data_IF_442157168569
#
_entry.id   IF_442157168569
#
_cell.length_a   1.000
_cell.length_b   1.000
_cell.length_c   1.000
_cell.angle_alpha   90.00
_cell.angle_beta   90.00
_cell.angle_gamma   90.00
#
_symmetry.space_group_name_H-M   'P 1'
#
loop_
_entity.id
_entity.type
_entity.pdbx_description
1 polymer ?
#
# COMPACT_ATOMS: atom_id res chain seq x y z
N UNK A 1 5.67 29.40 -12.91
CA UNK A 1 4.78 28.61 -12.59
C UNK A 1 4.60 27.46 -13.19
N UNK A 2 4.98 26.28 -12.68
CA UNK A 2 4.85 25.08 -13.94
C UNK A 2 3.37 24.58 -13.28
N UNK A 3 2.30 23.98 -14.02
CA UNK A 3 1.32 23.10 -13.75
C UNK A 3 1.47 21.64 -14.49
N UNK A 4 1.10 20.55 -13.87
CA UNK A 4 0.95 19.08 -14.53
C UNK A 4 -0.12 18.24 -14.11
N UNK A 5 -0.71 17.72 -15.20
CA UNK A 5 -1.79 16.90 -15.06
C UNK A 5 -1.72 15.79 -14.73
N UNK A 6 -2.97 15.49 -13.75
CA UNK A 6 -2.74 14.35 -12.88
C UNK A 6 -3.86 13.40 -12.84
N UNK A 7 -4.15 12.19 -12.42
CA UNK A 7 -5.35 11.21 -12.82
C UNK A 7 -5.61 11.08 -11.54
N UNK A 8 -6.75 10.21 -11.57
CA UNK A 8 -7.40 9.28 -10.05
C UNK A 8 -6.90 10.46 -8.98
N UNK A 9 -6.73 11.62 -8.98
CA UNK A 9 -6.97 12.03 -7.36
C UNK A 9 -8.16 12.72 -7.22
N UNK A 10 -8.93 11.49 -6.37
CA UNK A 10 -10.20 11.59 -5.63
C UNK A 10 -10.11 11.03 -4.02
N UNK A 11 -11.18 11.78 -3.49
CA UNK A 11 -11.36 11.18 -2.06
C UNK A 11 -12.34 10.40 -1.86
N UNK A 12 -12.79 10.31 -0.84
CA UNK A 12 -14.34 9.01 -0.57
C UNK A 12 -15.47 9.68 -0.17
N UNK A 13 -15.13 11.15 0.46
CA UNK A 13 -16.30 11.99 0.81
C UNK A 13 -16.99 12.68 -0.23
N UNK A 14 -17.75 12.26 -1.23
CA UNK A 14 -18.54 12.73 -1.92
C UNK A 14 -19.56 13.77 -2.11
N UNK A 15 -19.32 14.64 -1.26
CA UNK A 15 -19.82 16.21 -1.18
C UNK A 15 -19.16 17.41 -1.41
N UNK A 16 -19.44 17.84 -2.46
CA UNK A 16 -19.18 19.16 -3.20
C UNK A 16 -17.64 19.82 -2.26
N UNK A 17 -16.78 20.06 -3.27
CA UNK A 17 -15.16 20.79 -3.00
C UNK A 17 -14.12 20.38 -2.28
N UNK A 18 -13.56 19.22 -2.61
CA UNK A 18 -12.20 19.31 -1.97
C UNK A 18 -11.13 20.31 -2.32
N UNK A 19 -11.49 20.63 -1.26
CA UNK A 19 -10.46 22.47 -1.46
C UNK A 19 -8.58 21.49 -1.68
N UNK A 20 -8.13 22.73 -3.01
CA UNK A 20 -6.93 22.53 -2.90
C UNK A 20 -5.84 22.43 -1.82
N UNK A 21 -4.76 21.49 -1.59
CA UNK A 21 -4.10 21.51 -0.46
C UNK A 21 -2.70 21.75 -1.41
N UNK A 22 -1.67 21.95 -0.32
CA UNK A 22 -0.23 22.48 -0.40
C UNK A 22 0.61 21.67 0.11
N UNK A 23 1.24 20.84 -0.20
CA UNK A 23 2.76 20.10 0.59
C UNK A 23 4.22 20.25 0.06
N UNK A 24 4.85 20.39 0.51
CA UNK A 24 6.45 20.58 0.29
C UNK A 24 6.68 21.67 -1.02
N UNK A 25 5.82 22.79 -0.67
CA UNK A 25 6.11 23.37 -2.80
C UNK A 25 4.92 23.23 -3.22
N UNK A 26 4.27 21.79 -3.24
CA UNK A 26 3.22 21.45 -4.65
C UNK A 26 1.67 21.98 -3.88
N UNK A 27 1.27 22.15 -4.83
CA UNK A 27 -0.53 22.24 -4.65
C UNK A 27 -1.43 22.08 -5.41
N UNK A 28 -2.07 20.67 -4.91
CA UNK A 28 -2.72 19.59 -5.40
C UNK A 28 -4.26 20.51 -5.48
N UNK A 29 -4.72 20.29 -6.86
CA UNK A 29 -6.13 20.44 -7.38
C UNK A 29 -6.93 19.34 -7.69
N UNK A 30 -7.48 18.41 -6.79
CA UNK A 30 -8.69 17.75 -6.52
C UNK A 30 -9.92 17.91 -7.66
N UNK A 31 -10.06 16.92 -8.50
CA UNK A 31 -11.47 17.07 -9.26
C UNK A 31 -12.44 17.55 -8.58
N UNK A 32 -12.93 18.76 -8.69
CA UNK A 32 -14.62 19.15 -8.64
C UNK A 32 -15.29 18.15 -9.12
N UNK A 33 -16.63 17.53 -8.04
CA UNK A 33 -17.34 17.29 -8.84
C UNK A 33 -18.91 18.03 -9.75
N UNK A 34 -18.61 19.53 -9.69
CA UNK A 34 -18.83 20.41 -11.26
C UNK A 34 -18.13 20.03 -12.03
N UNK A 35 -17.15 19.68 -12.55
CA UNK A 35 -15.80 19.26 -14.00
C UNK A 35 -16.52 17.88 -13.92
N UNK A 36 -17.11 17.03 -13.62
CA UNK A 36 -17.72 15.58 -14.26
C UNK A 36 -18.12 15.92 -15.54
N UNK A 37 -18.02 15.13 -16.31
CA UNK A 37 -18.08 15.04 -17.71
C UNK A 37 -19.71 14.24 -17.51
N UNK A 38 -20.99 15.12 -17.52
CA UNK A 38 -22.51 14.47 -17.43
C UNK A 38 -22.85 13.00 -18.46
N UNK A 39 -21.22 12.65 -18.47
CA UNK A 39 -21.48 10.68 -18.48
C UNK A 39 -21.09 10.00 -17.40
N UNK A 40 -20.80 10.22 -16.31
CA UNK A 40 -19.80 9.72 -15.50
C UNK A 40 -21.13 8.78 -13.99
N UNK A 41 -22.47 9.30 -14.12
CA UNK A 41 -23.22 8.32 -13.21
C UNK A 41 -23.55 7.34 -13.26
N UNK A 42 -23.08 6.56 -14.64
CA UNK A 42 -23.65 5.12 -15.10
C UNK A 42 -22.36 4.39 -14.83
N UNK A 43 -21.29 4.71 -14.54
CA UNK A 43 -20.32 3.48 -14.71
C UNK A 43 -20.38 2.39 -13.76
N UNK A 44 -20.50 2.82 -12.25
CA UNK A 44 -20.64 1.99 -11.43
C UNK A 44 -21.03 0.88 -10.73
N UNK A 45 -22.87 0.73 -11.37
CA UNK A 45 -23.56 0.09 -10.80
C UNK A 45 -23.82 -1.56 -11.70
N UNK A 46 -22.93 -1.65 -12.67
CA UNK A 46 -22.76 -2.89 -13.33
C UNK A 46 -21.80 -3.81 -13.58
N UNK A 47 -22.04 -5.34 -13.39
CA UNK A 47 -20.45 -6.13 -13.34
C UNK A 47 -20.61 -6.77 -15.19
N UNK A 48 -20.24 -5.62 -16.23
CA UNK A 48 -19.82 -5.31 -16.96
C UNK A 48 -18.73 -4.99 -17.42
N UNK A 49 -17.47 -5.69 -17.40
CA UNK A 49 -16.29 -4.71 -17.99
C UNK A 49 -16.34 -4.78 -19.22
N UNK A 50 -17.20 -3.75 -19.84
CA UNK A 50 -16.43 -3.39 -21.07
C UNK A 50 -16.20 -2.93 -21.88
N UNK A 51 -15.51 -3.38 -23.11
CA UNK A 51 -14.15 -2.92 -23.79
C UNK A 51 -14.22 -1.37 -24.14
N UNK A 52 -14.69 -0.41 -23.53
CA UNK A 52 -14.98 0.72 -24.11
C UNK A 52 -14.15 2.10 -23.51
N UNK A 53 -14.36 2.13 -21.84
CA UNK A 53 -14.31 3.22 -21.62
C UNK A 53 -12.70 3.38 -20.19
N UNK A 54 -11.78 2.71 -20.38
CA UNK A 54 -10.20 3.51 -19.73
C UNK A 54 -10.01 4.50 -20.33
N UNK A 55 -10.26 5.29 -20.66
CA UNK A 55 -9.82 6.58 -20.70
C UNK A 55 -8.76 7.19 -19.50
N UNK A 56 -7.72 7.46 -19.53
CA UNK A 56 -7.10 8.47 -18.68
C UNK A 56 -7.57 9.37 -18.34
N UNK A 57 -8.52 9.92 -17.83
CA UNK A 57 -9.33 11.83 -17.95
C UNK A 57 -8.39 11.93 -16.62
N UNK A 58 -8.05 12.74 -16.96
CA UNK A 58 -7.13 14.00 -16.11
C UNK A 58 -8.69 14.84 -15.54
N UNK A 59 -8.20 14.28 -13.88
CA UNK A 59 -9.38 14.83 -13.22
C UNK A 59 -8.84 16.07 -12.52
N UNK A 60 -7.34 15.96 -12.24
CA UNK A 60 -6.80 16.84 -11.19
C UNK A 60 -5.69 17.57 -12.08
N UNK A 61 -4.94 18.40 -11.14
CA UNK A 61 -3.31 19.25 -11.23
C UNK A 61 -2.93 19.47 -10.31
N UNK A 62 -1.81 19.19 -10.57
CA UNK A 62 -0.97 20.32 -9.09
C UNK A 62 0.08 21.39 -10.29
N UNK A 63 0.33 22.23 -9.04
CA UNK A 63 1.34 23.52 -9.33
C UNK A 63 2.11 23.40 -8.43
N UNK A 64 3.36 23.82 -8.95
CA UNK A 64 4.70 24.70 -8.12
C UNK A 64 5.15 25.57 -8.58
N UNK A 65 6.05 25.85 -8.34
CA UNK A 65 7.37 27.17 -8.68
C UNK A 65 8.76 26.63 -8.68
N UNK A 66 9.25 26.97 -9.63
CA UNK A 66 10.73 26.68 -9.59
C UNK A 66 11.17 25.21 -10.50
N UNK A 67 12.20 24.90 -10.37
CA UNK A 67 12.46 23.32 -10.68
C UNK A 67 12.21 22.13 -9.74
N UNK A 68 11.89 20.98 -9.78
CA UNK A 68 10.83 19.95 -9.31
C UNK A 68 12.80 19.44 -8.71
N UNK A 69 12.41 18.54 -7.31
CA UNK A 69 13.73 18.24 -6.52
C UNK A 69 13.61 16.58 -7.10
N UNK A 70 14.48 15.72 -6.72
CA UNK A 70 14.55 14.61 -7.29
C UNK A 70 14.16 13.61 -6.16
N UNK A 71 13.53 12.28 -6.73
CA UNK A 71 13.16 11.65 -6.11
C UNK A 71 13.80 10.88 -4.79
N UNK A 72 13.14 11.14 -3.69
CA UNK A 72 14.36 10.27 -2.45
C UNK A 72 13.85 8.61 -2.68
N UNK A 73 12.56 7.92 -2.88
CA UNK A 73 12.12 6.77 -2.77
C UNK A 73 13.13 5.89 -4.25
N UNK A 74 12.67 6.72 -5.67
CA UNK A 74 13.52 6.33 -6.49
C UNK A 74 14.75 6.80 -7.04
N UNK A 75 15.35 6.83 -5.77
CA UNK A 75 16.76 7.25 -6.18
C UNK A 75 18.01 7.12 -6.95
N UNK A 76 18.56 6.95 -8.02
CA UNK A 76 18.86 6.00 -8.76
C UNK A 76 18.17 5.30 -10.19
N UNK A 77 16.53 5.50 -9.91
CA UNK A 77 15.83 5.02 -11.31
C UNK A 77 16.13 6.07 -12.67
N UNK A 78 16.87 5.73 -13.24
CA UNK A 78 16.80 6.05 -14.75
C UNK A 78 15.22 6.24 -15.24
N UNK A 79 14.36 7.02 -16.15
CA UNK A 79 13.71 7.00 -16.85
C UNK A 79 14.15 8.00 -18.13
N UNK A 80 14.31 6.88 -19.34
CA UNK A 80 14.87 7.25 -20.75
C UNK A 80 15.06 6.00 -21.54
N UNK A 81 15.26 6.17 -22.69
CA UNK A 81 16.41 5.39 -23.43
C UNK A 81 17.75 5.95 -23.20
N UNK A 82 18.34 4.82 -23.34
CA UNK A 82 20.11 4.86 -23.31
C UNK A 82 20.64 6.44 -23.49
N UNK A 83 20.15 7.12 -24.13
CA UNK A 83 20.44 8.67 -24.96
C UNK A 83 19.99 9.63 -23.62
N UNK A 84 19.42 9.75 -23.03
CA UNK A 84 18.52 10.18 -21.78
C UNK A 84 18.79 9.78 -20.22
N UNK A 85 19.92 9.93 -19.66
CA UNK A 85 19.41 9.47 -17.97
C UNK A 85 18.70 11.01 -17.67
N UNK A 86 16.99 10.93 -17.09
CA UNK A 86 16.63 11.40 -16.45
C UNK A 86 16.09 10.88 -14.93
N UNK A 87 16.45 11.53 -13.56
CA UNK A 87 16.17 10.96 -12.43
C UNK A 87 14.72 11.88 -12.69
N UNK A 88 13.65 10.44 -11.83
CA UNK A 88 12.50 10.93 -10.91
C UNK A 88 12.40 11.74 -10.28
N UNK A 89 11.52 12.45 -10.01
CA UNK A 89 11.36 13.33 -9.55
C UNK A 89 10.53 13.52 -8.45
N UNK A 90 10.55 14.40 -7.02
CA UNK A 90 9.86 14.14 -6.07
C UNK A 90 8.43 14.24 -5.54
N UNK A 91 7.89 15.03 -7.09
CA UNK A 91 6.39 14.65 -7.37
C UNK A 91 5.87 13.36 -7.58
N UNK A 92 7.01 12.26 -7.91
CA UNK A 92 6.21 11.02 -8.18
C UNK A 92 6.65 10.55 -6.99
N UNK A 93 7.19 10.44 -5.74
CA UNK A 93 7.25 10.10 -4.15
C UNK A 93 5.92 10.60 -3.83
N UNK A 94 5.30 11.76 -4.03
CA UNK A 94 4.27 11.96 -3.12
C UNK A 94 2.88 11.53 -4.05
N UNK A 95 2.97 11.07 -5.08
CA UNK A 95 1.65 10.66 -5.96
C UNK A 95 1.77 9.10 -5.43
N UNK A 96 3.00 8.21 -5.01
CA UNK A 96 2.62 7.09 -4.78
C UNK A 96 2.40 7.01 -3.01
N UNK A 97 3.12 7.86 -2.51
CA UNK A 97 2.32 8.16 -1.29
C UNK A 97 0.85 8.50 -0.92
N UNK A 98 0.61 9.23 -1.56
CA UNK A 98 -0.70 10.09 -2.12
C UNK A 98 -2.07 8.59 -2.53
N UNK A 99 -1.18 7.91 -3.32
CA UNK A 99 -1.48 6.62 -3.54
C UNK A 99 -2.15 5.53 -2.27
N UNK A 100 -0.42 5.21 -1.76
CA UNK A 100 -1.18 4.21 -0.43
C UNK A 100 -2.41 4.81 0.86
N UNK A 101 -2.30 6.35 0.57
CA UNK A 101 -3.15 7.12 1.74
C UNK A 101 -4.68 6.89 1.34
N UNK A 102 -5.07 6.93 -0.09
CA UNK A 102 -6.12 7.29 -0.35
C UNK A 102 -6.72 6.42 -1.32
N UNK A 103 -6.03 4.91 -1.35
CA UNK A 103 -6.10 3.78 -2.16
C UNK A 103 -6.44 3.95 -3.48
N UNK A 104 -6.21 5.23 -4.18
CA UNK A 104 -6.59 5.62 -5.55
C UNK A 104 -5.28 5.50 -6.16
N UNK A 105 -4.54 5.29 -7.26
CA UNK A 105 -3.52 5.13 -8.25
C UNK A 105 -3.27 6.66 -8.99
N UNK A 106 -2.91 7.76 -7.74
CA UNK A 106 -2.67 8.72 -8.43
C UNK A 106 -1.19 8.98 -9.17
N UNK A 107 -1.30 9.54 -10.47
CA UNK A 107 -0.53 9.06 -11.25
C UNK A 107 -0.22 10.50 -12.35
N UNK A 108 1.02 11.00 -13.08
CA UNK A 108 1.21 11.90 -13.70
C UNK A 108 0.09 11.52 -15.47
N UNK A 109 -0.84 12.18 -15.47
CA UNK A 109 -1.63 12.11 -16.76
C UNK A 109 -0.94 11.56 -18.01
N UNK A 110 -0.68 10.39 -18.60
CA UNK A 110 -0.34 9.70 -19.74
C UNK A 110 -0.97 10.10 -20.67
N UNK A 111 -0.64 10.70 -22.02
CA UNK A 111 -1.12 10.57 -23.02
C UNK A 111 -1.38 9.07 -23.92
N UNK A 112 -0.06 8.84 -23.16
CA UNK A 112 0.05 7.06 -24.03
C UNK A 112 -1.36 6.16 -22.99
N UNK A 113 -1.94 5.82 -23.62
CA UNK A 113 -2.54 4.16 -23.87
C UNK A 113 -2.11 3.19 -24.18
N UNK A 114 -1.86 1.96 -23.00
CA UNK A 114 -1.65 0.57 -23.12
C UNK A 114 -2.55 -0.01 -22.72
N UNK A 115 -3.22 -1.01 -23.82
CA UNK A 115 -4.47 -1.89 -23.54
C UNK A 115 -3.74 -3.07 -22.54
N UNK A 116 -2.77 -3.12 -22.85
CA UNK A 116 -1.81 -4.35 -22.18
C UNK A 116 -1.63 -4.18 -20.72
N UNK A 117 -2.06 -2.81 -19.79
CA UNK A 117 -1.54 -1.87 -18.67
C UNK A 117 -2.58 -1.15 -18.51
N UNK A 118 -3.91 -1.40 -18.31
CA UNK A 118 -4.51 -0.85 -17.84
C UNK A 118 -4.57 -0.16 -16.12
N UNK A 119 -4.21 0.51 -15.82
CA UNK A 119 -4.09 1.52 -14.93
C UNK A 119 -5.51 1.69 -14.11
N UNK A 120 -5.43 0.80 -12.88
CA UNK A 120 -6.83 0.69 -12.39
C UNK A 120 -6.83 1.78 -11.42
N UNK A 121 -8.04 2.93 -11.16
CA UNK A 121 -7.85 4.04 -10.55
C UNK A 121 -7.86 3.52 -9.29
N UNK A 122 -8.26 2.42 -8.76
CA UNK A 122 -8.51 2.11 -7.61
C UNK A 122 -7.29 1.11 -6.99
N UNK A 123 -6.60 0.67 -6.18
CA UNK A 123 -5.66 -0.68 -5.81
C UNK A 123 -6.76 -1.33 -4.57
N UNK A 124 -6.38 -1.83 -4.20
CA UNK A 124 -6.78 -3.14 -3.27
C UNK A 124 -6.31 -2.85 -1.34
N UNK A 125 -5.58 -1.65 -1.67
CA UNK A 125 -5.74 -1.27 0.06
C UNK A 125 -7.06 -0.29 0.69
N UNK A 126 -6.84 -0.08 1.66
CA UNK A 126 -8.25 1.12 1.78
C UNK A 126 -7.95 2.32 2.20
N UNK A 127 -8.86 3.20 2.14
CA UNK A 127 -8.52 4.66 2.44
C UNK A 127 -8.14 5.21 3.68
N UNK A 128 -6.98 5.55 4.09
CA UNK A 128 -6.73 6.19 5.26
C UNK A 128 -7.05 7.68 5.28
N UNK A 129 -6.73 8.05 4.68
CA UNK A 129 -6.85 9.90 4.03
C UNK A 129 -8.77 10.20 3.23
N UNK A 130 -9.70 10.01 4.07
CA UNK A 130 -11.12 10.21 3.14
C UNK A 130 -11.39 11.50 2.95
N UNK A 131 -10.48 12.85 3.13
CA UNK A 131 -10.58 13.84 2.62
C UNK A 131 -9.04 14.66 2.59
N UNK A 132 -8.94 15.69 2.09
CA UNK A 132 -7.60 16.75 1.59
C UNK A 132 -6.98 16.88 2.92
N UNK A 133 -7.39 17.04 3.79
CA UNK A 133 -7.53 18.38 5.07
C UNK A 133 -6.05 17.15 5.86
N UNK A 134 -6.82 16.09 5.71
CA UNK A 134 -6.13 14.14 6.47
C UNK A 134 -4.56 14.31 5.74
N UNK A 135 -5.68 14.00 4.33
CA UNK A 135 -4.12 13.28 3.27
C UNK A 135 -2.88 14.65 3.31
N UNK A 136 -3.27 15.95 3.32
CA UNK A 136 -2.29 16.85 3.66
C UNK A 136 -1.32 16.09 4.73
N UNK A 137 -1.84 16.41 6.35
CA UNK A 137 -1.62 16.04 7.39
C UNK A 137 -0.51 14.68 7.30
N UNK A 138 -1.07 13.82 6.57
CA UNK A 138 -0.70 12.69 6.54
C UNK A 138 0.74 12.28 5.31
N UNK A 139 0.79 13.54 4.89
CA UNK A 139 1.85 14.16 3.66
C UNK A 139 2.61 14.28 4.25
N UNK A 140 2.39 15.42 4.89
CA UNK A 140 3.30 16.60 5.96
C UNK A 140 4.36 15.51 6.85
N UNK A 141 3.94 14.33 7.42
CA UNK A 141 4.32 13.77 8.35
C UNK A 141 5.00 12.83 7.30
N UNK A 142 4.39 11.75 6.35
CA UNK A 142 5.61 11.48 5.64
C UNK A 142 6.83 11.99 5.16
N UNK A 143 7.03 12.96 4.34
CA UNK A 143 7.78 13.77 3.81
C UNK A 143 8.86 14.40 4.86
N UNK A 144 8.39 14.90 6.22
CA UNK A 144 9.12 14.56 7.03
C UNK A 144 10.09 13.50 7.61
N UNK A 145 9.47 12.25 7.63
CA UNK A 145 10.34 11.05 7.37
C UNK A 145 11.07 10.70 6.26
N UNK A 146 10.54 11.05 5.34
CA UNK A 146 11.45 10.12 3.80
C UNK A 146 12.71 11.69 3.67
N UNK A 147 12.56 12.83 4.55
CA UNK A 147 13.81 13.17 4.44
C UNK A 147 14.76 13.40 5.41
N UNK A 148 14.39 12.31 6.99
CA UNK A 148 15.11 11.84 7.80
C UNK A 148 16.35 10.68 7.67
N UNK A 149 17.38 11.82 6.94
CA UNK A 149 18.79 10.14 6.96
C UNK A 149 18.67 8.87 7.61
N UNK A 150 18.67 8.95 8.49
CA UNK A 150 18.91 7.67 9.47
C UNK A 150 17.60 6.91 9.14
N UNK A 151 16.45 7.37 8.58
CA UNK A 151 14.93 6.28 8.14
C UNK A 151 15.12 5.88 6.94
N UNK A 152 15.60 7.03 5.61
CA UNK A 152 16.26 6.63 4.45
C UNK A 152 17.38 5.70 4.51
N UNK A 153 18.91 5.24 5.12
CA UNK A 153 19.67 4.58 5.34
C UNK A 153 18.95 3.46 5.83
N UNK A 154 17.97 3.26 6.93
CA UNK A 154 17.07 2.06 7.23
C UNK A 154 16.61 1.52 6.45
N UNK A 155 15.93 1.79 5.83
CA UNK A 155 14.63 1.69 4.80
C UNK A 155 14.54 1.62 3.19
N UNK A 156 16.63 1.53 3.03
CA UNK A 156 16.72 1.95 1.48
C UNK A 156 15.93 3.18 0.57
N UNK A 157 15.49 4.56 1.48
CA UNK A 157 14.94 5.04 1.31
C UNK A 157 13.68 4.93 0.43
N UNK A 158 12.69 4.34 1.46
CA UNK A 158 11.22 3.90 1.07
C UNK A 158 11.03 2.57 0.19
N UNK A 159 11.92 1.66 -0.12
CA UNK A 159 11.81 0.48 -1.15
C UNK A 159 10.42 -0.07 -1.24
N UNK A 160 10.05 -0.48 0.96
CA UNK A 160 8.75 -0.58 0.71
C UNK A 160 7.23 0.05 0.89
N UNK A 161 7.34 1.39 0.35
CA UNK A 161 6.51 2.11 -0.06
C UNK A 161 5.97 1.71 -1.70
N UNK A 162 6.92 1.77 -2.09
CA UNK A 162 6.94 1.17 -4.02
C UNK A 162 6.63 -0.13 -3.83
N UNK A 163 6.85 -1.14 -3.24
CA UNK A 163 6.39 -2.78 -3.06
C UNK A 163 5.17 -2.69 -3.00
N UNK A 164 4.74 -2.15 -1.61
CA UNK A 164 3.00 -2.19 -0.82
C UNK A 164 2.49 -1.86 -2.13
N UNK A 165 2.74 -0.52 -2.85
CA UNK A 165 1.50 0.06 -3.80
C UNK A 165 1.55 -1.04 -5.54
N UNK A 166 3.17 -1.88 -5.59
CA UNK A 166 3.12 -2.70 -7.07
C UNK A 166 1.89 -3.78 -6.44
N UNK A 167 2.19 -4.57 -4.93
CA UNK A 167 1.59 -5.69 -4.42
C UNK A 167 -0.25 -5.36 -4.35
N UNK A 168 -0.15 -4.25 -4.14
CA UNK A 168 -1.92 -3.87 -4.06
C UNK A 168 -2.39 -3.72 -5.02
N UNK A 169 -1.89 -3.74 -6.60
CA UNK A 169 -2.31 -3.89 -7.46
C UNK A 169 -2.32 -5.10 -8.17
N UNK A 170 -2.23 -6.14 -7.71
CA UNK A 170 -2.58 -7.54 -8.26
C UNK A 170 -3.80 -7.40 -7.94
N UNK A 171 -4.60 -8.01 -9.10
CA UNK A 171 -6.11 -8.42 -8.97
C UNK A 171 -6.53 -9.53 -8.39
N UNK A 172 -5.33 -11.09 -8.73
CA UNK A 172 -5.13 -12.03 -7.53
C UNK A 172 -5.29 -11.99 -5.96
N UNK A 173 -6.36 -12.42 -5.18
CA UNK A 173 -6.41 -12.35 -4.18
C UNK A 173 -4.94 -13.29 -3.37
N UNK A 174 -5.12 -14.18 -3.67
CA UNK A 174 -3.64 -14.99 -3.12
C UNK A 174 -2.46 -14.92 -3.63
N UNK A 175 -2.44 -14.06 -4.86
CA UNK A 175 -1.44 -14.19 -5.39
C UNK A 175 -0.90 -12.27 -4.22
N UNK A 176 -1.65 -11.98 -4.54
CA UNK A 176 -1.70 -10.68 -3.34
C UNK A 176 -1.37 -10.67 -2.00
N UNK A 177 -1.77 -11.48 -1.58
CA UNK A 177 -1.95 -11.39 -0.10
C UNK A 177 -0.23 -12.26 -0.23
N UNK A 178 0.12 -13.68 -0.61
CA UNK A 178 1.70 -13.80 -1.01
C UNK A 178 2.88 -12.57 -1.47
N UNK A 179 2.25 -11.68 -2.27
CA UNK A 179 3.47 -10.91 -2.22
C UNK A 179 3.09 -9.56 -1.30
N UNK A 180 2.64 -9.85 -0.24
CA UNK A 180 2.25 -8.97 0.85
C UNK A 180 3.29 -9.41 1.83
N UNK A 181 3.05 -10.87 1.99
CA UNK A 181 4.39 -11.29 2.96
C UNK A 181 5.62 -10.81 2.50
N UNK A 182 5.92 -10.36 1.17
CA UNK A 182 7.53 -10.19 1.15
C UNK A 182 7.75 -9.18 1.62
N UNK A 183 6.50 -8.03 1.78
CA UNK A 183 7.40 -7.08 2.47
C UNK A 183 7.16 -7.23 3.71
N UNK A 184 6.47 -8.08 4.45
CA UNK A 184 7.13 -8.64 6.07
C UNK A 184 8.95 -9.26 6.06
N UNK A 185 9.02 -10.03 4.96
CA UNK A 185 10.01 -10.78 5.22
C UNK A 185 10.86 -9.48 4.82
N UNK A 186 10.72 -8.47 4.23
CA UNK A 186 11.69 -7.61 3.47
C UNK A 186 12.01 -6.53 5.18
N UNK A 187 10.70 -6.26 5.67
CA UNK A 187 10.90 -4.89 7.29
C UNK A 187 11.63 -5.65 8.19
N UNK A 188 11.61 -6.46 8.22
CA UNK A 188 11.95 -7.92 9.20
C UNK A 188 13.23 -7.41 9.80
N UNK A 189 14.18 -7.72 8.83
CA UNK A 189 15.99 -7.19 9.08
C UNK A 189 16.26 -6.04 9.15
N UNK A 190 15.70 -4.80 8.01
CA UNK A 190 15.39 -3.52 8.75
C UNK A 190 14.75 -2.52 9.70
N UNK A 191 14.03 -3.50 10.80
CA UNK A 191 13.89 -3.24 11.66
C UNK A 191 14.44 -3.22 13.43
N UNK A 192 14.75 -4.84 12.90
CA UNK A 192 15.51 -5.81 14.09
C UNK A 192 17.02 -4.83 13.87
N UNK A 193 17.83 -4.42 12.68
CA UNK A 193 19.21 -4.12 12.09
C UNK A 193 18.99 -2.42 11.86
N UNK A 194 18.46 -1.26 12.75
CA UNK A 194 18.28 0.39 12.75
C UNK A 194 19.62 0.85 11.50
N UNK A 195 20.66 0.01 11.88
CA UNK A 195 21.93 0.83 11.04
C UNK A 195 22.20 0.24 9.90
N UNK A 196 21.66 -0.81 9.22
CA UNK A 196 21.61 -1.16 7.91
C UNK A 196 21.68 -2.63 7.90
N UNK A 197 20.35 -3.25 7.23
CA UNK A 197 19.95 -4.78 6.98
C UNK A 197 20.79 -5.61 6.18
N UNK A 198 21.68 -6.49 6.97
CA UNK A 198 22.27 -7.32 5.83
C UNK A 198 21.50 -8.59 5.90
N UNK A 199 22.12 -9.61 5.18
CA UNK A 199 21.68 -10.88 4.73
C UNK A 199 22.02 -12.00 6.28
N UNK A 200 22.64 -11.82 7.65
CA UNK A 200 22.51 -12.32 8.64
C UNK A 200 21.71 -11.57 9.48
N UNK A 201 20.94 -10.92 9.12
CA UNK A 201 19.72 -10.24 9.60
C UNK A 201 18.47 -10.94 9.53
N UNK A 202 18.38 -11.52 8.16
CA UNK A 202 17.41 -12.02 7.34
C UNK A 202 16.82 -13.87 7.93
N UNK A 203 15.60 -13.99 8.24
CA UNK A 203 15.43 -14.81 8.95
C UNK A 203 14.12 -15.67 8.03
N UNK A 204 14.08 -17.13 7.74
CA UNK A 204 12.98 -17.88 6.90
C UNK A 204 11.98 -18.55 7.74
N UNK A 205 12.00 -17.71 9.22
CA UNK A 205 10.59 -18.25 9.80
C UNK A 205 9.89 -17.32 10.08
N UNK A 206 8.09 -17.12 9.65
CA UNK A 206 7.33 -16.70 9.12
C UNK A 206 7.02 -15.75 10.41
N UNK A 207 6.48 -16.78 11.08
CA UNK A 207 5.52 -16.70 12.43
C UNK A 207 6.60 -16.21 13.20
N UNK A 208 7.99 -16.07 13.81
CA UNK A 208 8.83 -15.48 13.86
C UNK A 208 8.72 -13.74 13.58
N UNK A 209 8.95 -13.69 12.55
CA UNK A 209 9.08 -12.19 11.78
C UNK A 209 7.78 -11.79 11.56
N UNK A 210 6.63 -12.41 11.82
CA UNK A 210 5.24 -11.36 11.98
C UNK A 210 5.47 -11.32 13.90
N UNK A 211 5.33 -11.93 14.85
CA UNK A 211 5.28 -12.02 15.97
C UNK A 211 6.53 -10.38 16.39
N UNK A 212 7.50 -10.78 15.29
CA UNK A 212 8.71 -9.59 15.73
C UNK A 212 7.95 -7.89 15.96
N UNK A 213 7.46 -8.28 14.47
CA UNK A 213 6.96 -7.01 13.84
C UNK A 213 5.43 -6.53 14.71
N UNK A 214 5.03 -7.56 14.95
CA UNK A 214 3.57 -6.85 15.45
C UNK A 214 4.07 -6.11 16.81
N UNK A 215 5.12 -7.14 17.81
CA UNK A 215 5.52 -6.90 19.21
C UNK A 215 5.87 -5.69 18.84
N UNK A 216 6.80 -5.12 17.67
CA UNK A 216 7.46 -3.76 17.54
C UNK A 216 6.64 -2.70 17.55
N UNK A 217 5.07 -2.77 17.06
CA UNK A 217 4.17 -2.19 16.84
C UNK A 217 3.18 -1.78 17.60
N UNK A 218 2.60 -2.70 18.27
CA UNK A 218 2.12 -3.22 19.73
C UNK A 218 2.40 -3.56 20.59
N UNK A 219 3.24 -3.42 21.57
CA UNK A 219 4.25 -4.16 22.72
C UNK A 219 3.26 -4.28 23.52
N UNK A 220 2.44 -3.18 23.76
CA UNK A 220 1.57 -3.54 24.94
C UNK A 220 0.30 -4.47 24.38
N UNK A 221 -0.20 -4.64 23.44
CA UNK A 221 -1.13 -5.65 23.34
C UNK A 221 -1.11 -6.78 22.91
N UNK A 222 0.35 -7.27 22.06
CA UNK A 222 0.83 -8.19 22.07
C UNK A 222 1.12 -9.22 22.73
N UNK A 223 0.18 -10.54 22.82
CA UNK A 223 0.38 -11.91 23.46
C UNK A 223 1.32 -12.62 22.77
N UNK A 224 2.21 -13.40 23.76
CA UNK A 224 3.14 -13.95 23.84
C UNK A 224 2.90 -15.33 23.04
N UNK A 225 1.62 -15.73 23.25
CA UNK A 225 1.12 -17.22 22.65
C UNK A 225 0.74 -17.10 21.16
N UNK A 226 0.37 -15.78 20.41
CA UNK A 226 1.18 -15.60 19.21
C UNK A 226 2.15 -16.49 18.66
N UNK A 227 3.92 -16.32 19.51
CA UNK A 227 4.47 -17.05 18.76
C UNK A 227 4.48 -18.29 18.42
N UNK A 228 3.45 -18.89 19.09
CA UNK A 228 2.63 -20.59 18.76
C UNK A 228 1.31 -20.31 17.98
N UNK A 229 0.59 -19.62 17.63
CA UNK A 229 -0.75 -19.56 16.84
C UNK A 229 -0.07 -18.79 15.48
N UNK A 230 -0.68 -20.28 14.42
CA UNK A 230 0.15 -20.56 13.37
C UNK A 230 -1.20 -19.97 12.09
N UNK A 231 -1.53 -18.41 12.17
CA UNK A 231 -2.28 -17.82 11.36
C UNK A 231 -2.31 -18.70 9.89
N UNK A 232 -1.30 -18.77 9.50
CA UNK A 232 -1.30 -19.92 7.85
C UNK A 232 -2.05 -20.72 7.82
N UNK A 233 -2.53 -22.01 9.44
CA UNK A 233 -3.37 -22.56 9.55
C UNK A 233 -4.70 -22.43 8.29
N UNK A 234 -5.71 -21.10 8.75
CA UNK A 234 -6.44 -20.95 8.09
C UNK A 234 -6.54 -21.20 6.64
N UNK A 235 -5.20 -19.84 6.28
CA UNK A 235 -4.53 -19.60 4.89
C UNK A 235 -4.43 -21.18 4.01
N UNK A 236 -3.65 -21.87 4.48
CA UNK A 236 -2.85 -23.06 3.94
C UNK A 236 -4.16 -24.23 3.43
N UNK A 237 -5.13 -24.44 4.10
CA UNK A 237 -6.19 -25.44 3.68
C UNK A 237 -6.88 -25.26 2.37
N UNK A 238 -6.99 -23.56 2.50
CA UNK A 238 -7.89 -22.92 1.40
C UNK A 238 -7.10 -22.42 0.26
N UNK A 239 -5.66 -22.35 0.39
CA UNK A 239 -4.82 -22.54 -0.44
C UNK A 239 -4.48 -23.78 -1.33
N UNK A 240 -4.64 -24.82 -0.35
CA UNK A 240 -4.85 -26.03 -1.20
C UNK A 240 -5.98 -27.02 -1.77
N UNK A 241 -7.09 -25.68 -1.40
CA UNK A 241 -8.14 -26.26 -2.17
C UNK A 241 -8.39 -25.51 -4.17
N UNK A 242 -7.51 -24.13 -4.09
CA UNK A 242 -7.63 -23.29 -5.36
C UNK A 242 -6.27 -24.32 -5.98
N UNK A 243 -5.80 -25.05 -5.96
CA UNK A 243 -4.65 -25.61 -6.97
C UNK A 243 -3.70 -24.95 -7.39
N UNK A 244 -3.02 -23.60 -7.51
CA UNK A 244 -2.39 -22.80 -7.83
C UNK A 244 -1.10 -22.25 -6.80
N UNK A 245 -0.15 -22.83 -6.76
CA UNK A 245 0.71 -21.72 -6.08
C UNK A 245 2.34 -22.08 -6.86
N UNK A 246 2.43 -21.36 -7.89
CA UNK A 246 4.29 -21.14 -8.54
C UNK A 246 4.68 -20.28 -7.43
N UNK A 247 4.94 -20.72 -6.17
CA UNK A 247 5.59 -19.61 -5.55
C UNK A 247 7.20 -20.38 -5.78
N UNK A 248 7.64 -19.86 -6.80
CA UNK A 248 9.07 -20.29 -6.58
C UNK A 248 10.10 -20.21 -5.70
N UNK A 249 9.90 -20.29 -4.56
CA UNK A 249 10.70 -20.21 -3.57
C UNK A 249 10.73 -21.35 -2.84
N UNK A 250 11.75 -22.69 -2.98
CA UNK A 250 11.22 -23.92 -2.40
C UNK A 250 11.58 -23.74 -1.04
N UNK A 251 12.17 -22.52 -0.28
CA UNK A 251 11.68 -22.24 1.34
C UNK A 251 10.18 -21.90 1.80
N UNK A 252 9.42 -22.01 0.57
CA UNK A 252 7.99 -21.47 1.53
C UNK A 252 7.19 -22.99 1.67
N UNK A 253 7.51 -23.87 0.97
CA UNK A 253 7.11 -25.29 1.05
C UNK A 253 6.96 -26.23 2.47
N UNK A 254 8.57 -25.85 3.06
CA UNK A 254 8.23 -26.41 4.66
C UNK A 254 8.01 -25.56 5.40
N UNK A 255 7.29 -24.11 4.96
CA UNK A 255 6.66 -23.31 5.96
C UNK A 255 5.31 -23.86 5.65
N UNK A 256 4.62 -23.83 4.94
CA UNK A 256 3.16 -24.04 4.49
C UNK A 256 3.24 -25.66 5.37
N UNK A 257 4.26 -26.53 5.17
CA UNK A 257 4.59 -28.01 5.56
C UNK A 257 4.40 -27.51 7.53
N UNK A 258 4.54 -26.61 8.04
CA UNK A 258 4.61 -26.21 9.48
C UNK A 258 3.44 -26.11 10.20
N UNK A 259 2.26 -25.72 9.35
CA UNK A 259 0.64 -25.49 9.46
C UNK A 259 0.00 -26.86 10.12
N UNK A 260 -0.61 -26.96 11.35
CA UNK A 260 -0.96 -27.90 12.05
C UNK A 260 -2.46 -27.34 11.84
N UNK A 261 -3.34 -28.65 11.27
CA UNK A 261 -4.68 -28.40 11.03
C UNK A 261 -5.66 -27.96 12.39
N UNK A 262 -6.25 -26.30 12.10
CA UNK A 262 -7.49 -26.92 12.73
C UNK A 262 -8.90 -26.83 11.69
N UNK A 263 -9.76 -27.84 12.37
CA UNK A 263 -10.89 -28.10 11.33
C UNK A 263 -12.01 -27.34 11.65
N UNK A 264 -12.25 -26.33 12.49
CA UNK A 264 -13.48 -26.30 12.51
C UNK A 264 -13.54 -24.61 12.92
N UNK A 265 -13.33 -23.62 11.89
CA UNK A 265 -13.92 -22.12 11.61
C UNK A 265 -14.46 -22.21 10.09
N UNK A 266 -15.78 -21.32 10.44
CA UNK A 266 -16.78 -20.66 9.68
C UNK A 266 -16.39 -19.27 8.59
N UNK A 267 -15.31 -19.10 9.20
CA UNK A 267 -15.06 -17.38 8.60
C UNK A 267 -14.08 -17.66 7.53
N UNK A 268 -14.85 -16.70 6.36
CA UNK A 268 -14.22 -16.38 4.79
C UNK A 268 -13.10 -16.11 5.08
N UNK A 269 -12.21 -16.86 4.12
CA UNK A 269 -11.22 -16.62 4.05
C UNK A 269 -10.96 -15.13 3.21
N UNK A 270 -11.48 -14.66 2.68
CA UNK A 270 -11.76 -12.91 1.87
C UNK A 270 -11.43 -12.25 3.03
N UNK A 271 -12.07 -11.99 4.35
CA UNK A 271 -11.94 -11.10 5.51
C UNK A 271 -10.12 -11.34 5.89
N UNK A 272 -10.08 -12.87 6.31
CA UNK A 272 -8.49 -12.89 6.48
C UNK A 272 -7.64 -12.10 5.73
N UNK A 273 -7.87 -12.28 4.11
CA UNK A 273 -7.04 -11.59 2.86
C UNK A 273 -7.12 -10.02 3.46
N UNK A 274 -8.64 -9.53 3.40
CA UNK A 274 -8.88 -8.07 3.64
C UNK A 274 -8.02 -7.96 4.59
N UNK A 275 -8.08 -8.55 5.92
CA UNK A 275 -7.48 -8.06 7.25
C UNK A 275 -5.48 -7.65 7.20
N UNK A 276 -5.32 -8.68 6.12
CA UNK A 276 -3.59 -8.76 5.85
C UNK A 276 -3.69 -7.54 4.86
N UNK A 277 -4.21 -7.33 3.93
CA UNK A 277 -3.78 -6.51 3.32
C UNK A 277 -3.89 -5.50 3.62
N UNK A 278 -4.81 -4.87 4.49
CA UNK A 278 -4.86 -3.86 5.55
C UNK A 278 -3.63 -3.94 6.58
N UNK A 279 -3.97 -4.88 7.33
CA UNK A 279 -2.67 -4.28 8.09
C UNK A 279 -1.17 -4.50 7.71
N UNK A 280 -0.88 -5.18 6.58
CA UNK A 280 -0.05 -4.36 5.95
C UNK A 280 0.18 -3.41 5.31
N UNK A 281 -0.85 -2.81 5.32
CA UNK A 281 -0.92 -1.36 4.75
C UNK A 281 -0.21 -0.36 5.80
N UNK A 282 -0.69 -0.61 7.24
CA UNK A 282 -0.45 0.24 8.41
C UNK A 282 0.65 -0.18 8.90
N UNK A 283 1.43 -1.52 9.06
CA UNK A 283 2.53 -1.37 9.13
C UNK A 283 3.61 -0.44 8.52
N UNK A 284 3.44 -0.52 7.13
CA UNK A 284 4.02 0.32 6.37
C UNK A 284 3.81 1.76 6.61
N UNK A 285 3.04 2.16 6.93
CA UNK A 285 2.73 3.64 7.16
C UNK A 285 3.21 3.65 8.76
N UNK A 286 2.92 3.24 9.65
CA UNK A 286 3.97 2.95 10.69
C UNK A 286 5.23 3.51 10.60
N UNK A 287 6.16 2.90 9.76
CA UNK A 287 7.72 2.96 9.53
C UNK A 287 7.62 4.52 9.08
N UNK A 288 6.56 5.15 8.59
CA UNK A 288 6.43 6.81 8.44
C UNK A 288 6.54 7.68 9.49
N UNK A 289 5.54 6.89 10.91
CA UNK A 289 5.13 7.60 11.89
C UNK A 289 3.16 8.00 11.74
N UNK A 290 2.83 7.13 10.72
CA UNK A 290 1.23 7.21 10.34
C UNK A 290 0.63 6.21 11.14
N UNK A 291 0.02 6.55 12.24
CA UNK A 291 -1.10 5.60 12.83
C UNK A 291 -2.54 5.83 12.00
N UNK A 292 -2.34 4.73 11.14
CA UNK A 292 -3.95 5.06 10.30
C UNK A 292 -5.02 3.96 11.05
N UNK A 293 -5.14 3.55 11.96
CA UNK A 293 -5.35 2.05 12.37
C UNK A 293 -7.39 2.81 12.83
N UNK A 294 -7.39 3.79 13.23
CA UNK A 294 -8.45 4.28 13.76
C UNK A 294 -9.74 5.03 12.01
N UNK A 295 -8.59 5.32 10.86
CA UNK A 295 -9.39 5.51 9.70
C UNK A 295 -9.72 4.31 9.10
N UNK A 296 -9.64 2.99 9.76
CA UNK A 296 -10.25 1.91 9.21
C UNK A 296 -11.37 1.55 9.76
N UNK A 297 -12.57 2.43 9.33
CA UNK A 297 -13.81 1.78 9.79
C UNK A 297 -14.35 0.55 8.83
N UNK A 298 -14.14 0.24 8.22
CA UNK A 298 -14.08 -1.15 7.09
C UNK A 298 -13.89 -2.10 7.78
N UNK A 299 -15.08 -3.13 7.89
CA UNK A 299 -14.75 -4.27 9.15
C UNK A 299 -14.16 -4.24 10.25
N UNK A 300 -14.70 -3.10 11.19
CA UNK A 300 -14.36 -2.99 12.43
C UNK A 300 -12.35 -3.26 12.89
N UNK A 301 -12.03 -3.21 12.01
CA UNK A 301 -10.46 -3.33 11.42
C UNK A 301 -9.75 -3.40 12.96
N UNK A 302 -10.08 -2.21 13.91
CA UNK A 302 -9.40 -2.02 15.69
C UNK A 302 -9.49 -3.03 16.52
N UNK A 303 -11.39 -3.60 16.15
CA UNK A 303 -11.42 -4.32 16.94
C UNK A 303 -11.34 -5.73 16.38
N UNK A 304 -10.94 -6.45 15.23
CA UNK A 304 -10.19 -7.56 14.73
C UNK A 304 -8.69 -7.24 14.92
N UNK A 305 -8.21 -6.37 14.69
CA UNK A 305 -6.84 -5.89 15.63
C UNK A 305 -6.55 -6.41 16.35
N UNK A 306 -7.44 -5.50 17.76
CA UNK A 306 -7.38 -6.33 19.00
C UNK A 306 -7.48 -7.44 19.73
N UNK A 307 -8.48 -8.00 18.71
CA UNK A 307 -8.70 -9.45 18.75
C UNK A 307 -7.41 -10.43 18.25
N UNK A 308 -6.66 -10.24 17.36
CA UNK A 308 -6.16 -10.86 16.73
C UNK A 308 -4.55 -11.11 17.70
N UNK A 309 -4.31 -9.63 18.08
CA UNK A 309 -3.04 -9.54 18.85
C UNK A 309 -3.33 -9.94 20.11
N UNK A 310 -4.30 -10.15 20.72
CA UNK A 310 -4.74 -10.85 21.52
C UNK A 310 -5.08 -12.62 21.91
N UNK A 311 -5.84 -13.34 21.24
CA UNK A 311 -5.96 -14.21 20.80
C UNK A 311 -5.64 -15.36 19.65
N UNK A 312 -5.10 -14.45 18.88
CA UNK A 312 -4.59 -15.12 17.26
C UNK A 312 -5.89 -15.14 16.28
N UNK A 313 -6.83 -14.36 16.70
CA UNK A 313 -8.47 -14.86 15.94
C UNK A 313 -8.65 -13.53 15.69
N UNK A 314 -9.23 -13.29 14.22
CA UNK A 314 -9.89 -12.09 13.49
C UNK A 314 -11.41 -12.36 13.88
#
# INVERSE_FOLDING_TARGET
MARRKLDNLAFIIDDDFTSPFSVSGYTFYPANSQNRPSSEVSIYRDKKIFRGNIKHKQNAYVEYTGVQENSIVFRGGLEGNKYHHRQRKFLDDLLVLGSILTARNWGLNSRRYSEKYPVVSRNHLENISKDAERCKKHLEIAVKKLKDLAWQKQFENGFHLSMLLNHANIFNVESRFLSMVVVWEWLYPHLKNPNGATSNDELYNLLKIFAFILKQYWPAKFNASLESHNIFCVLRHQLAHSGRLPINRSYAEPWMKQISLDRNETINISVYFKFFDCLTQIIVLKTLGIDGEDSLQVFNFSQQLNSYLTTGKI
#
